data_IF_602243433920
#
_entry.id   IF_602243433920
#
_cell.length_a   1.000
_cell.length_b   1.000
_cell.length_c   1.000
_cell.angle_alpha   90.00
_cell.angle_beta   90.00
_cell.angle_gamma   90.00
#
_symmetry.space_group_name_H-M   'P 1'
#
loop_
_entity.id
_entity.type
_entity.pdbx_description
1 polymer ?
#
# COMPACT_ATOMS: atom_id res chain seq x y z
N UNK A 1 -5.65 10.14 -34.16
CA UNK A 1 -6.17 10.24 -32.73
C UNK A 1 -4.91 9.31 -32.41
N UNK A 2 -3.99 10.22 -31.53
CA UNK A 2 -3.10 9.34 -30.50
C UNK A 2 -4.10 9.13 -29.49
N UNK A 3 -4.49 8.22 -28.99
CA UNK A 3 -4.74 8.15 -27.31
C UNK A 3 -3.50 7.97 -26.85
N UNK A 4 -3.96 9.07 -25.75
CA UNK A 4 -2.51 8.68 -24.47
C UNK A 4 -2.95 7.56 -23.35
N UNK A 5 -2.01 6.82 -23.75
CA UNK A 5 -2.26 5.76 -22.83
C UNK A 5 -1.69 5.65 -21.45
N UNK A 6 -2.57 6.52 -20.56
CA UNK A 6 -1.94 6.56 -19.07
C UNK A 6 -1.70 5.83 -18.68
N UNK A 7 -0.25 5.41 -17.94
CA UNK A 7 -0.42 4.63 -17.04
C UNK A 7 0.15 4.62 -15.25
N UNK A 8 -0.21 3.53 -14.72
CA UNK A 8 0.14 3.82 -13.18
C UNK A 8 1.67 3.45 -12.99
N UNK A 9 2.14 4.45 -12.28
CA UNK A 9 3.81 3.97 -11.98
C UNK A 9 3.71 4.04 -10.29
N UNK A 10 4.22 3.13 -9.77
CA UNK A 10 4.56 2.83 -8.08
C UNK A 10 5.85 3.00 -7.78
N UNK A 11 6.33 3.59 -6.46
CA UNK A 11 7.98 3.68 -6.12
C UNK A 11 7.47 3.66 -4.79
N UNK A 12 8.73 3.00 -4.14
CA UNK A 12 8.50 2.46 -2.91
C UNK A 12 9.57 3.56 -2.18
N UNK A 13 9.83 3.60 -1.00
CA UNK A 13 10.21 5.00 -0.28
C UNK A 13 10.62 4.19 0.93
N UNK A 14 10.60 3.11 1.41
CA UNK A 14 10.91 2.15 2.76
C UNK A 14 9.59 2.23 3.86
N UNK A 15 9.59 0.73 4.92
CA UNK A 15 8.03 1.27 5.71
C UNK A 15 7.06 0.37 4.89
N UNK A 16 6.67 1.62 5.04
CA UNK A 16 5.11 1.43 3.98
C UNK A 16 4.74 2.75 3.50
N UNK A 17 5.64 3.31 3.00
CA UNK A 17 5.57 4.50 2.45
C UNK A 17 5.86 4.58 0.84
N UNK A 18 4.31 4.47 -0.04
CA UNK A 18 4.16 4.26 -1.62
C UNK A 18 3.83 5.85 -1.87
N UNK A 19 4.31 5.85 -3.43
CA UNK A 19 4.17 6.98 -4.19
C UNK A 19 3.40 6.19 -5.44
N UNK A 20 1.92 6.47 -5.28
CA UNK A 20 1.15 6.23 -6.36
C UNK A 20 0.80 7.32 -7.33
N UNK A 21 1.07 7.13 -9.18
CA UNK A 21 0.65 8.15 -9.68
C UNK A 21 0.32 7.34 -10.86
N UNK A 22 -0.68 8.24 -11.66
CA UNK A 22 -1.95 7.97 -12.58
C UNK A 22 -1.76 9.34 -13.64
N UNK A 23 -1.31 9.71 -14.37
CA UNK A 23 -1.71 10.97 -15.10
C UNK A 23 -0.90 12.03 -14.82
N UNK A 24 -2.28 12.89 -14.20
CA UNK A 24 -1.60 13.94 -13.51
C UNK A 24 -2.22 14.01 -11.41
N UNK A 25 -2.20 12.51 -11.61
CA UNK A 25 -2.59 12.47 -10.01
C UNK A 25 -1.87 11.52 -9.76
N UNK A 26 -1.21 12.07 -8.27
CA UNK A 26 -0.67 11.35 -7.29
C UNK A 26 -1.06 11.02 -5.56
N UNK A 27 -0.95 10.15 -5.83
CA UNK A 27 -1.46 9.96 -3.85
C UNK A 27 -0.28 9.19 -3.31
N UNK A 28 0.13 9.11 -2.08
CA UNK A 28 0.96 8.71 -1.11
C UNK A 28 0.16 8.02 0.11
N UNK A 29 1.12 6.64 0.30
CA UNK A 29 0.22 5.62 1.39
C UNK A 29 1.70 6.03 2.25
N UNK A 30 1.00 6.14 3.19
CA UNK A 30 1.63 6.04 5.16
C UNK A 30 3.06 7.41 4.56
N UNK A 31 3.28 8.31 4.28
CA UNK A 31 4.09 9.06 4.47
C UNK A 31 5.05 8.98 5.60
N UNK A 32 6.36 9.00 5.65
CA UNK A 32 7.21 8.68 6.54
C UNK A 32 7.25 9.92 7.19
N UNK A 33 7.09 10.56 8.54
CA UNK A 33 7.70 11.63 9.11
C UNK A 33 8.96 11.84 9.30
N UNK A 34 9.66 13.21 9.20
CA UNK A 34 10.71 13.66 10.37
C UNK A 34 11.39 12.90 11.30
N UNK A 35 10.64 12.94 12.49
CA UNK A 35 11.17 12.34 13.20
C UNK A 35 10.85 10.69 13.80
N UNK A 36 10.30 10.23 12.42
CA UNK A 36 10.44 8.66 12.35
C UNK A 36 11.96 8.22 12.22
N UNK A 37 12.28 6.80 12.91
CA UNK A 37 13.78 6.53 12.70
C UNK A 37 14.00 5.66 11.42
N UNK A 38 13.01 5.83 10.64
CA UNK A 38 13.04 5.44 9.11
C UNK A 38 13.21 6.77 8.46
N UNK A 39 14.58 6.37 6.93
CA UNK A 39 14.31 7.19 6.32
C UNK A 39 12.72 7.99 5.80
N UNK A 40 13.17 9.29 5.91
CA UNK A 40 11.75 10.18 5.48
C UNK A 40 12.60 10.88 3.75
N UNK A 41 11.46 10.61 2.68
CA UNK A 41 11.61 11.51 1.63
C UNK A 41 10.56 12.37 0.86
N UNK A 42 11.19 13.17 -0.06
CA UNK A 42 9.95 14.16 -0.09
C UNK A 42 9.61 13.94 -1.61
N UNK A 43 8.06 14.01 -1.76
CA UNK A 43 7.39 14.35 -3.07
C UNK A 43 5.91 15.13 -2.62
N UNK A 44 5.63 15.50 -4.18
CA UNK A 44 4.53 15.85 -3.98
C UNK A 44 3.27 14.97 -4.28
N UNK A 45 2.10 14.96 -3.14
CA UNK A 45 0.95 14.53 -3.70
C UNK A 45 -0.41 15.19 -3.67
N UNK A 46 -1.68 14.66 -4.80
CA UNK A 46 -2.70 15.07 -4.33
C UNK A 46 -3.54 14.74 -3.04
N UNK A 47 -3.31 13.72 -2.71
CA UNK A 47 -3.77 13.06 -1.67
C UNK A 47 -2.87 11.95 -0.43
N UNK A 48 -3.06 12.09 0.73
CA UNK A 48 -2.30 11.17 1.46
C UNK A 48 -3.13 10.35 2.26
N UNK A 49 -2.79 8.80 2.34
CA UNK A 49 -3.47 8.47 2.71
C UNK A 49 -2.68 7.66 3.73
N UNK A 50 -3.06 7.99 5.54
CA UNK A 50 -2.10 7.53 6.87
C UNK A 50 -3.10 6.35 7.19
N UNK A 51 -2.82 4.96 7.48
CA UNK A 51 -3.18 4.08 7.58
C UNK A 51 -3.70 4.29 9.60
N UNK A 52 -1.93 4.87 10.10
CA UNK A 52 -1.87 5.10 11.53
C UNK A 52 -1.40 5.96 12.03
N UNK A 53 -2.03 6.58 13.20
CA UNK A 53 -0.90 7.59 13.52
C UNK A 53 -0.08 7.63 14.42
N UNK A 54 0.82 7.24 13.89
CA UNK A 54 2.50 6.78 13.94
C UNK A 54 3.43 8.02 13.44
N UNK A 55 4.89 8.16 13.70
CA UNK A 55 5.85 8.86 12.87
C UNK A 55 6.13 8.23 11.78
N UNK A 56 6.04 6.78 11.60
CA UNK A 56 6.27 6.25 10.24
C UNK A 56 5.56 6.06 9.35
N UNK A 57 4.06 6.27 9.66
CA UNK A 57 3.00 6.17 8.64
C UNK A 57 2.47 7.69 8.37
N UNK A 58 2.36 9.42 9.21
CA UNK A 58 1.47 9.97 9.08
C UNK A 58 2.60 11.47 8.60
N UNK A 59 3.81 11.38 7.90
CA UNK A 59 4.74 12.28 7.76
C UNK A 59 3.81 13.19 6.54
N UNK A 60 2.78 13.82 6.55
CA UNK A 60 2.11 14.32 5.46
C UNK A 60 2.57 15.61 4.85
N UNK A 61 3.49 16.21 6.12
CA UNK A 61 4.42 17.42 5.57
C UNK A 61 5.24 16.94 4.01
N UNK A 62 6.25 16.07 4.62
CA UNK A 62 7.20 15.17 3.50
C UNK A 62 6.45 15.25 2.54
N UNK A 63 4.99 15.16 2.01
CA UNK A 63 4.40 15.23 0.72
C UNK A 63 3.33 16.38 0.25
N UNK A 64 3.97 17.14 1.22
CA UNK A 64 3.35 18.30 0.31
C UNK A 64 4.51 18.99 -0.67
N UNK A 65 3.93 19.71 -1.68
CA UNK A 65 4.38 20.39 -2.47
C UNK A 65 4.19 21.70 -2.77
N UNK A 66 5.51 22.90 -2.58
CA UNK A 66 5.01 24.09 -3.07
C UNK A 66 4.29 24.78 -1.81
N UNK A 67 3.09 25.40 -2.14
CA UNK A 67 1.90 25.92 -1.50
C UNK A 67 0.72 24.70 -1.69
N UNK A 68 0.79 23.88 -2.16
CA UNK A 68 -0.14 22.42 -2.11
C UNK A 68 0.12 21.71 -1.06
N UNK A 69 -1.29 21.63 -0.53
CA UNK A 69 -1.23 20.27 0.37
C UNK A 69 -1.72 19.09 0.50
N UNK A 70 -1.57 18.11 0.52
CA UNK A 70 -2.53 17.08 0.15
C UNK A 70 -3.44 16.46 0.91
N UNK A 71 -4.63 16.28 0.24
CA UNK A 71 -5.83 16.11 1.19
C UNK A 71 -5.53 14.70 2.01
N UNK A 72 -5.63 15.06 3.20
CA UNK A 72 -5.21 14.02 4.28
C UNK A 72 -6.61 13.21 4.34
N UNK A 73 -6.37 11.74 4.62
CA UNK A 73 -7.13 10.72 4.41
C UNK A 73 -6.41 9.63 5.27
N UNK A 74 -7.28 9.84 6.86
CA UNK A 74 -6.72 9.23 7.93
C UNK A 74 -7.10 8.47 9.10
N UNK A 75 -8.24 8.39 8.68
CA UNK A 75 -9.47 6.62 9.25
C UNK A 75 -10.20 6.25 8.28
N UNK A 76 -11.51 5.29 9.36
CA UNK A 76 -12.55 5.23 7.93
C UNK A 76 -13.07 5.64 7.81
N UNK A 77 -13.54 5.70 6.65
CA UNK A 77 -14.97 6.40 5.64
C UNK A 77 -14.62 6.28 4.19
N UNK A 78 -15.51 6.83 3.82
CA UNK A 78 -15.81 7.31 1.85
C UNK A 78 -15.60 8.21 1.63
N UNK A 79 -14.63 8.34 0.67
CA UNK A 79 -13.55 9.88 0.46
C UNK A 79 -13.78 9.84 -1.35
N UNK A 80 -13.96 11.07 -2.02
CA UNK A 80 -13.80 11.09 -3.08
C UNK A 80 -12.92 12.18 -3.61
N UNK A 81 -12.12 12.33 -3.65
CA UNK A 81 -10.85 13.54 -4.23
C UNK A 81 -10.17 12.80 -5.10
N UNK A 82 -11.07 13.77 -5.92
CA UNK A 82 -10.98 13.99 -7.84
C UNK A 82 -11.14 12.87 -8.34
N UNK A 83 -10.12 12.15 -9.43
CA UNK A 83 -10.51 10.89 -9.49
C UNK A 83 -10.15 9.64 -8.96
N UNK A 84 -9.98 10.08 -7.32
CA UNK A 84 -9.56 9.27 -6.47
C UNK A 84 -10.92 8.76 -5.72
N UNK A 85 -11.52 7.65 -5.51
CA UNK A 85 -12.50 7.19 -4.56
C UNK A 85 -11.61 6.23 -3.85
N UNK A 86 -11.95 6.08 -2.05
CA UNK A 86 -11.33 5.29 -1.35
C UNK A 86 -12.45 4.82 -0.06
N UNK A 87 -12.33 4.02 0.55
CA UNK A 87 -13.20 3.43 1.74
C UNK A 87 -12.18 3.57 2.55
N UNK A 88 -12.34 3.29 3.96
CA UNK A 88 -11.31 3.22 4.91
C UNK A 88 -12.44 2.48 5.97
N UNK A 89 -11.10 1.24 6.36
CA UNK A 89 -12.36 0.49 6.99
C UNK A 89 -10.93 0.04 8.29
N UNK A 90 -11.88 0.46 9.73
CA UNK A 90 -10.93 0.20 11.20
C UNK A 90 -10.49 -0.82 11.44
N UNK A 91 -9.56 -1.27 12.08
CA UNK A 91 -9.03 -2.29 12.54
C UNK A 91 -8.12 -2.27 13.45
N UNK A 92 -8.41 -2.97 14.77
CA UNK A 92 -7.64 -2.70 15.97
C UNK A 92 -5.82 -3.06 15.60
N UNK A 93 -4.98 -2.90 15.80
CA UNK A 93 -3.29 -3.10 15.57
C UNK A 93 -2.44 -2.59 16.86
N UNK A 94 -1.61 -3.41 17.55
CA UNK A 94 -0.41 -3.49 18.16
C UNK A 94 0.57 -3.09 17.12
N UNK A 95 1.48 -1.66 17.75
CA UNK A 95 2.23 -1.19 16.64
C UNK A 95 3.67 -0.60 17.94
N UNK A 96 4.78 -0.56 18.01
CA UNK A 96 5.83 0.05 18.74
C UNK A 96 5.44 -0.11 20.29
N UNK A 97 4.95 -1.22 20.37
CA UNK A 97 4.38 -1.70 21.65
C UNK A 97 3.07 -0.39 22.56
N UNK A 98 2.44 0.04 21.54
CA UNK A 98 1.35 0.84 21.37
C UNK A 98 0.19 -0.38 21.16
N UNK A 99 -1.31 0.35 21.54
CA UNK A 99 -2.43 -0.37 20.87
C UNK A 99 -2.88 0.93 19.72
N UNK A 100 -3.28 0.59 18.84
CA UNK A 100 -3.75 1.91 17.82
C UNK A 100 -4.91 1.19 16.93
N UNK A 101 -5.41 1.56 16.48
CA UNK A 101 -6.21 2.09 15.02
C UNK A 101 -5.43 1.78 13.90
N UNK A 102 -5.65 0.93 13.05
CA UNK A 102 -4.67 0.59 11.77
C UNK A 102 -6.53 0.83 10.70
N UNK A 103 -6.21 1.94 9.59
CA UNK A 103 -7.51 1.93 8.49
C UNK A 103 -6.68 0.81 7.59
N UNK A 104 -7.55 -0.32 6.96
CA UNK A 104 -7.13 -0.60 5.63
C UNK A 104 -7.84 -0.02 4.79
N UNK A 105 -7.33 0.82 3.60
CA UNK A 105 -8.00 1.24 2.40
C UNK A 105 -7.78 0.83 1.38
N UNK A 106 -9.46 0.63 1.00
CA UNK A 106 -9.59 0.28 -0.50
C UNK A 106 -9.03 1.65 -1.28
N UNK A 107 -8.90 1.71 -2.31
CA UNK A 107 -8.52 2.88 -3.33
C UNK A 107 -8.23 2.80 -4.37
N UNK A 108 -9.69 3.34 -5.34
CA UNK A 108 -9.85 3.24 -6.93
C UNK A 108 -9.47 4.50 -7.32
N UNK A 109 -8.79 4.04 -8.61
CA UNK A 109 -7.67 4.86 -9.33
C UNK A 109 -7.70 4.71 -10.68
N UNK A 110 -8.22 5.36 -11.49
CA UNK A 110 -8.44 4.81 -12.70
C UNK A 110 -8.99 3.17 -12.68
N UNK A 111 -9.88 2.80 -12.35
CA UNK A 111 -10.89 1.29 -12.62
C UNK A 111 -9.75 0.59 -12.24
N UNK A 112 -8.35 0.53 -11.13
CA UNK A 112 -8.10 -0.20 -10.49
C UNK A 112 -8.28 -0.03 -8.92
N UNK A 113 -8.48 -1.11 -9.04
CA UNK A 113 -8.50 -1.42 -7.19
C UNK A 113 -7.58 -1.78 -6.27
N UNK A 114 -7.13 -0.77 -5.39
CA UNK A 114 -5.86 -1.27 -4.73
C UNK A 114 -6.60 -1.38 -3.28
N UNK A 115 -5.80 -2.06 -2.56
CA UNK A 115 -6.16 -3.02 -1.64
C UNK A 115 -4.67 -2.50 -0.71
N UNK A 116 -4.75 -1.45 0.41
CA UNK A 116 -3.48 -1.66 1.32
C UNK A 116 -4.23 -1.64 2.62
N UNK A 117 -3.56 -2.41 3.46
CA UNK A 117 -3.46 -3.07 4.55
C UNK A 117 -2.79 -2.47 5.94
N UNK A 118 -2.03 -1.37 5.26
CA UNK A 118 -1.74 -0.74 6.89
C UNK A 118 -0.53 -1.63 7.46
N UNK A 119 -0.68 -1.36 8.75
CA UNK A 119 0.25 -1.78 9.94
C UNK A 119 -0.97 -3.03 10.22
N UNK A 120 -1.27 -3.86 9.49
CA UNK A 120 -2.10 -4.35 9.89
C UNK A 120 -1.42 -5.86 10.56
N UNK A 121 -1.48 -6.27 12.17
CA UNK A 121 -0.42 -7.60 12.48
C UNK A 121 -1.36 -8.79 12.73
N UNK A 122 -3.25 -8.81 12.46
CA UNK A 122 -3.65 -10.01 12.77
C UNK A 122 -4.55 -10.52 11.58
N UNK A 123 -4.16 -11.09 11.10
CA UNK A 123 -4.90 -11.51 10.06
C UNK A 123 -6.05 -12.08 9.29
N UNK A 124 -6.80 -12.21 10.86
CA UNK A 124 -8.31 -12.31 10.95
C UNK A 124 -9.39 -10.65 10.40
N UNK A 125 -9.24 -10.58 9.31
CA UNK A 125 -10.18 -9.33 9.28
C UNK A 125 -11.69 -9.76 9.19
N UNK A 126 -12.57 -9.00 9.68
CA UNK A 126 -14.33 -9.04 9.75
C UNK A 126 -14.34 -9.63 7.88
N UNK A 127 -15.19 -10.08 8.14
CA UNK A 127 -15.88 -10.94 6.71
C UNK A 127 -16.79 -10.06 5.89
N UNK A 128 -17.00 -8.86 6.93
CA UNK A 128 -17.94 -8.03 5.84
C UNK A 128 -17.01 -6.94 5.19
N UNK A 129 -15.78 -7.00 5.71
CA UNK A 129 -14.97 -6.07 5.25
C UNK A 129 -13.92 -6.35 3.93
N UNK A 130 -13.85 -7.96 4.32
CA UNK A 130 -13.72 -8.68 3.18
C UNK A 130 -14.17 -8.83 2.09
N UNK A 131 -15.49 -8.64 2.22
CA UNK A 131 -16.79 -8.97 1.19
C UNK A 131 -16.74 -7.65 0.31
N UNK A 132 -16.60 -6.36 0.95
CA UNK A 132 -16.06 -4.87 0.30
C UNK A 132 -14.92 -4.77 -0.84
N UNK A 133 -14.33 -5.56 -0.46
CA UNK A 133 -13.24 -5.36 -1.08
C UNK A 133 -13.00 -5.91 -3.00
N UNK A 134 -14.47 -6.89 -3.14
CA UNK A 134 -14.31 -7.13 -4.53
C UNK A 134 -12.75 -7.88 -5.23
N UNK A 135 -12.95 -7.79 -6.28
CA UNK A 135 -11.60 -7.80 -7.39
C UNK A 135 -10.68 -6.79 -7.04
N UNK A 136 -9.68 -7.50 -6.22
CA UNK A 136 -8.49 -6.98 -5.85
C UNK A 136 -7.30 -6.79 -7.46
N UNK A 137 -7.02 -5.40 -7.79
CA UNK A 137 -5.79 -5.49 -8.60
C UNK A 137 -4.49 -5.38 -8.47
N UNK A 138 -4.50 -4.53 -7.04
CA UNK A 138 -3.52 -4.68 -6.44
C UNK A 138 -3.42 -4.85 -4.93
N UNK A 139 -2.82 -5.80 -4.34
CA UNK A 139 -2.24 -5.14 -2.83
C UNK A 139 -1.24 -5.53 -2.31
N UNK A 140 -1.19 -4.56 -1.68
CA UNK A 140 0.03 -4.00 -0.50
C UNK A 140 -0.14 -4.78 1.24
N UNK A 141 0.66 -5.75 1.33
CA UNK A 141 0.99 -6.49 2.44
C UNK A 141 1.82 -6.44 2.80
N UNK A 142 1.82 -6.44 4.26
CA UNK A 142 3.00 -6.04 5.41
C UNK A 142 2.87 -7.59 5.91
N UNK A 143 4.72 -7.62 5.66
CA UNK A 143 5.16 -9.03 6.01
C UNK A 143 6.24 -9.09 6.54
N UNK A 144 6.69 -8.04 7.84
CA UNK A 144 7.59 -7.83 8.26
C UNK A 144 7.65 -8.83 9.76
N UNK A 145 6.70 -9.13 10.02
CA UNK A 145 6.55 -9.88 11.87
C UNK A 145 6.99 -8.93 12.57
N UNK A 146 6.81 -9.49 13.89
CA UNK A 146 6.83 -8.30 15.13
C UNK A 146 5.38 -7.37 15.26
N UNK A 147 5.58 -5.88 14.85
CA UNK A 147 4.56 -5.16 15.02
C UNK A 147 3.58 -5.09 13.51
N UNK A 148 3.63 -6.13 12.57
CA UNK A 148 2.75 -6.63 11.81
C UNK A 148 2.80 -7.69 11.20
N UNK A 149 1.92 -8.55 10.25
CA UNK A 149 1.76 -9.68 10.16
C UNK A 149 2.95 -10.31 9.81
N UNK A 150 3.55 -11.66 10.54
CA UNK A 150 4.14 -12.89 10.16
C UNK A 150 3.65 -13.50 8.60
N UNK A 151 5.44 -13.73 7.74
CA UNK A 151 5.31 -14.03 6.89
C UNK A 151 4.56 -15.20 6.07
N UNK A 152 4.09 -16.30 6.88
CA UNK A 152 3.25 -17.56 6.81
C UNK A 152 1.45 -17.02 7.19
N UNK A 153 1.35 -15.50 7.65
CA UNK A 153 -0.11 -15.08 7.77
C UNK A 153 -0.11 -14.27 6.56
N UNK A 154 0.95 -13.42 6.29
CA UNK A 154 0.72 -12.18 4.99
C UNK A 154 0.58 -13.34 3.75
N UNK A 155 1.09 -14.65 3.46
CA UNK A 155 0.77 -15.35 2.63
C UNK A 155 0.02 -15.89 2.30
N UNK A 156 -0.34 -16.52 3.70
CA UNK A 156 -1.81 -17.10 3.54
C UNK A 156 -3.09 -16.09 3.36
N UNK A 157 -3.65 -14.88 3.91
CA UNK A 157 -3.83 -13.65 3.23
C UNK A 157 -3.82 -13.10 2.30
N UNK A 158 -3.05 -12.93 1.73
CA UNK A 158 -2.78 -12.81 0.05
C UNK A 158 -3.66 -14.24 -1.34
N UNK A 159 -3.13 -15.21 -0.71
CA UNK A 159 -3.90 -16.11 -0.98
C UNK A 159 -5.25 -16.10 -1.52
N UNK A 160 -6.02 -15.58 0.35
CA UNK A 160 -7.20 -15.86 0.55
C UNK A 160 -8.33 -14.45 -0.09
N UNK A 161 -7.37 -13.14 -0.63
CA UNK A 161 -7.84 -12.59 -0.79
C UNK A 161 -7.71 -12.24 -2.35
N UNK A 162 -7.09 -13.37 -3.32
CA UNK A 162 -6.91 -13.41 -4.75
C UNK A 162 -6.36 -12.42 -5.16
N UNK A 163 -6.00 -11.54 -4.68
CA UNK A 163 -4.73 -10.32 -5.74
C UNK A 163 -4.43 -10.83 -6.76
N UNK A 164 -4.67 -9.63 -7.98
CA UNK A 164 -3.92 -9.84 -8.92
C UNK A 164 -2.47 -10.05 -8.74
N UNK A 165 -1.84 -8.74 -8.44
CA UNK A 165 -0.71 -8.03 -7.93
C UNK A 165 -0.60 -7.89 -6.70
N UNK A 166 0.72 -8.51 -6.10
CA UNK A 166 0.19 -8.96 -4.62
C UNK A 166 2.09 -7.73 -4.45
N UNK A 167 2.35 -6.75 -3.19
CA UNK A 167 3.34 -5.84 -3.25
C UNK A 167 3.75 -5.73 -1.54
N UNK A 168 4.91 -7.01 -1.59
CA UNK A 168 4.86 -6.83 -0.19
C UNK A 168 5.50 -5.81 0.70
N UNK A 169 5.84 -5.16 1.84
CA UNK A 169 6.04 -3.98 2.43
C UNK A 169 6.63 -4.36 3.89
N UNK A 170 6.87 -3.21 4.65
CA UNK A 170 6.69 -3.37 5.68
C UNK A 170 8.12 -4.88 6.09
N UNK A 171 9.34 -4.84 5.85
CA UNK A 171 9.95 -5.76 5.85
C UNK A 171 11.47 -5.62 5.70
N UNK A 172 12.03 -6.52 6.30
CA UNK A 172 13.43 -6.27 6.37
C UNK A 172 14.29 -7.91 5.39
N UNK A 173 15.22 -7.92 5.07
CA UNK A 173 15.87 -8.48 4.14
C UNK A 173 15.42 -10.65 4.44
N UNK A 174 15.70 -10.85 5.56
CA UNK A 174 15.45 -11.96 6.10
C UNK A 174 13.10 -12.33 6.12
N UNK A 175 12.66 -11.68 5.95
CA UNK A 175 11.29 -11.61 5.79
C UNK A 175 10.92 -11.80 4.28
N UNK A 176 11.80 -10.61 3.47
CA UNK A 176 11.36 -10.48 1.96
C UNK A 176 11.80 -12.05 1.52
N UNK A 177 13.11 -12.71 1.75
CA UNK A 177 13.54 -13.87 1.12
C UNK A 177 12.56 -15.06 1.66
N UNK A 178 12.09 -14.82 3.01
CA UNK A 178 10.93 -15.75 3.31
C UNK A 178 9.86 -15.97 2.68
N UNK A 179 9.52 -15.11 2.48
CA UNK A 179 8.33 -14.68 1.50
C UNK A 179 8.34 -15.21 0.30
N UNK A 180 9.51 -14.44 -0.32
CA UNK A 180 9.55 -14.98 -1.78
C UNK A 180 9.92 -16.61 -1.96
N UNK A 181 10.00 -17.46 -0.93
CA UNK A 181 10.56 -18.49 -1.01
C UNK A 181 8.65 -18.99 -0.65
N UNK A 182 8.08 -18.80 0.17
CA UNK A 182 6.97 -18.69 0.22
C UNK A 182 5.85 -19.41 -1.08
N UNK A 183 6.37 -18.00 -1.50
CA UNK A 183 5.62 -17.74 -3.04
C UNK A 183 6.26 -18.03 -4.39
N UNK A 184 7.55 -19.00 -3.90
CA UNK A 184 7.58 -19.91 -5.06
C UNK A 184 8.37 -18.69 -6.13
N UNK A 185 8.73 -17.76 -5.77
CA UNK A 185 9.34 -16.28 -6.18
C UNK A 185 10.64 -15.99 -5.77
N UNK A 186 11.82 -17.10 -5.40
CA UNK A 186 13.16 -17.18 -4.88
C UNK A 186 14.11 -16.31 -5.93
N UNK A 187 13.88 -16.32 -7.33
CA UNK A 187 14.74 -15.51 -8.41
C UNK A 187 14.15 -14.30 -8.63
N UNK A 188 12.88 -13.89 -8.19
CA UNK A 188 12.29 -12.47 -8.18
C UNK A 188 13.70 -11.33 -7.66
N UNK A 189 13.65 -10.69 -8.77
CA UNK A 189 14.32 -9.33 -8.74
C UNK A 189 13.65 -7.62 -8.44
N UNK A 190 14.31 -7.22 -7.22
CA UNK A 190 13.18 -6.03 -6.95
C UNK A 190 13.21 -4.94 -8.22
N UNK A 191 12.65 -4.47 -8.48
CA UNK A 191 13.13 -2.93 -9.61
C UNK A 191 12.25 -1.53 -9.00
N UNK A 192 13.11 -0.57 -9.20
CA UNK A 192 13.20 0.55 -8.52
C UNK A 192 11.80 1.29 -8.98
N UNK A 193 11.07 1.08 -9.85
CA UNK A 193 9.76 1.44 -10.27
C UNK A 193 9.13 0.33 -11.04
N UNK A 194 7.99 0.50 -10.29
CA UNK A 194 6.47 -0.30 -11.47
C UNK A 194 5.56 0.16 -12.00
N UNK A 195 5.92 -0.22 -12.94
CA UNK A 195 4.71 0.59 -14.68
C UNK A 195 4.02 -0.17 -14.80
N UNK A 196 2.58 -0.14 -14.54
CA UNK A 196 1.34 -0.81 -14.50
C UNK A 196 0.48 -0.34 -16.05
N UNK A 197 0.13 -1.07 -16.78
CA UNK A 197 -1.40 -0.72 -17.75
C UNK A 197 -2.34 -1.33 -17.42
N UNK A 198 -3.29 -0.88 -16.97
CA UNK A 198 -4.84 -1.87 -16.13
C UNK A 198 -4.75 -3.15 -17.24
N UNK A 199 -5.08 -3.84 -18.10
CA UNK A 199 -4.93 -4.33 -19.42
C UNK A 199 -3.72 -5.41 -18.73
N UNK A 200 -2.53 -5.28 -18.22
CA UNK A 200 -1.86 -6.01 -18.26
C UNK A 200 -1.67 -6.77 -16.81
N UNK A 201 -2.21 -5.77 -15.36
CA UNK A 201 -3.12 -6.04 -14.53
C UNK A 201 -3.91 -6.82 -14.69
N UNK A 202 -4.84 -6.79 -15.40
CA UNK A 202 -6.34 -7.84 -15.15
C UNK A 202 -5.85 -9.32 -16.04
N UNK A 203 -4.12 -9.26 -16.57
CA UNK A 203 -4.07 -10.96 -16.87
C UNK A 203 -3.06 -11.36 -15.93
N UNK A 204 -2.75 -10.67 -15.12
CA UNK A 204 -2.26 -11.39 -13.92
C UNK A 204 -2.90 -11.76 -12.51
N UNK A 205 -2.70 -12.78 -11.92
CA UNK A 205 -3.28 -13.71 -11.15
C UNK A 205 -2.30 -14.26 -9.94
N UNK A 206 -2.30 -13.17 -8.42
CA UNK A 206 -1.04 -13.84 -7.61
C UNK A 206 0.26 -13.42 -7.94
N UNK A 207 0.40 -12.65 -9.00
CA UNK A 207 1.73 -11.99 -9.13
C UNK A 207 2.61 -11.05 -8.00
N UNK A 208 3.62 -12.27 -7.77
CA UNK A 208 4.48 -10.49 -6.90
C UNK A 208 5.27 -9.65 -7.47
N UNK A 209 5.17 -8.24 -6.82
CA UNK A 209 6.11 -7.86 -7.32
C UNK A 209 7.05 -6.89 -6.23
N UNK A 210 8.59 -7.02 -6.42
CA UNK A 210 9.26 -6.40 -5.25
C UNK A 210 10.05 -5.10 -5.59
N UNK A 211 9.56 -3.98 -5.09
CA UNK A 211 10.30 -2.44 -5.17
C UNK A 211 11.37 -2.41 -4.30
N UNK A 212 12.21 -1.90 -4.92
CA UNK A 212 13.62 -0.86 -4.11
C UNK A 212 12.93 0.43 -3.04
N UNK A 213 14.11 0.32 -2.10
CA UNK A 213 13.70 1.46 -1.59
C UNK A 213 14.78 2.57 -2.17
#
# INVERSE_FOLDING_TARGET
>A
MSYTVFIMVITYHGGQCFKVSFGSTTIAFNPIAKKSKLESVKFGADAAFVSLWHPDFNGVEQVAHGAKQPFVVDGPGEYEIGQVTAHGFGVATKYDKGDYFNTIYQVRLEDMNIVFLGALDNPEIDPKILGEFGDIDILFVPIGGGDVLEVPQATKLAVKLEARLIIPMHYDAAALKSFLKEEGNEDLKAVDKLTLKRKDVHEMSGQVAVLKV
#
